data_IF_427542769263
#
_entry.id   IF_427542769263
#
_cell.length_a   1.000
_cell.length_b   1.000
_cell.length_c   1.000
_cell.angle_alpha   90.00
_cell.angle_beta   90.00
_cell.angle_gamma   90.00
#
_symmetry.space_group_name_H-M   'P 1'
#
loop_
_entity.id
_entity.type
_entity.pdbx_description
1 polymer ?
#
# COMPACT_ATOMS: atom_id res chain seq x y z
N UNK A 1 -2.97 -70.14 45.22
CA UNK A 1 -3.80 -69.05 44.70
C UNK A 1 -3.03 -68.04 44.90
N UNK A 2 -2.48 -67.68 43.48
CA UNK A 2 -1.34 -66.81 43.48
C UNK A 2 -2.33 -65.80 42.35
N UNK A 3 -2.41 -64.56 43.58
CA UNK A 3 -2.83 -63.44 42.67
C UNK A 3 -2.07 -62.62 41.69
N UNK A 4 -2.02 -62.72 40.22
CA UNK A 4 -1.11 -61.42 39.75
C UNK A 4 -1.35 -60.18 39.52
N UNK A 5 -0.68 -59.61 40.11
CA UNK A 5 -0.69 -57.85 39.84
C UNK A 5 -0.45 -57.43 38.25
N UNK A 6 -1.27 -57.31 37.29
CA UNK A 6 -1.15 -56.87 36.11
C UNK A 6 -0.85 -54.89 36.24
N UNK A 7 0.57 -54.37 36.09
CA UNK A 7 0.79 -53.33 36.14
C UNK A 7 0.71 -52.49 34.61
N UNK A 8 -0.13 -52.04 34.19
CA UNK A 8 -0.42 -50.90 32.76
C UNK A 8 0.49 -49.80 33.36
N UNK A 9 1.57 -49.86 32.74
CA UNK A 9 2.10 -48.90 32.53
C UNK A 9 1.52 -47.93 31.04
N UNK A 10 0.96 -46.42 31.43
CA UNK A 10 0.47 -45.83 30.73
C UNK A 10 1.77 -44.75 30.03
N UNK A 11 2.10 -44.95 29.43
CA UNK A 11 3.46 -44.05 28.37
C UNK A 11 2.41 -42.71 27.80
N UNK A 12 2.77 -41.81 28.71
CA UNK A 12 2.02 -40.28 27.99
C UNK A 12 3.14 -39.85 27.02
N UNK A 13 2.20 -39.95 25.57
CA UNK A 13 3.14 -39.25 24.54
C UNK A 13 3.27 -37.97 24.46
N UNK A 14 4.33 -36.81 25.55
CA UNK A 14 3.83 -35.34 25.54
C UNK A 14 4.39 -35.36 24.01
N UNK A 15 3.63 -34.72 23.37
CA UNK A 15 3.97 -34.18 21.91
C UNK A 15 4.27 -32.97 22.09
N UNK A 16 5.55 -32.53 22.17
CA UNK A 16 6.64 -31.32 22.09
C UNK A 16 5.84 -30.84 20.92
N UNK A 17 4.82 -29.60 20.73
CA UNK A 17 4.39 -28.71 19.93
C UNK A 17 5.71 -27.64 19.47
N UNK A 18 6.76 -28.39 18.15
CA UNK A 18 7.24 -27.32 18.03
C UNK A 18 7.03 -26.09 17.29
N UNK A 19 6.97 -25.13 18.19
CA UNK A 19 6.64 -23.95 17.29
C UNK A 19 7.64 -23.80 16.12
N UNK A 20 7.41 -24.30 14.89
CA UNK A 20 7.77 -23.86 14.11
C UNK A 20 8.08 -22.24 13.55
N UNK A 21 9.66 -22.02 14.88
CA UNK A 21 10.31 -20.41 14.17
C UNK A 21 10.27 -20.37 12.67
N UNK A 22 9.21 -19.36 12.20
CA UNK A 22 9.57 -19.02 10.70
C UNK A 22 10.45 -18.57 10.64
N UNK A 23 11.31 -18.88 10.14
CA UNK A 23 12.80 -18.31 10.41
C UNK A 23 12.98 -17.39 9.17
N UNK A 24 12.23 -17.01 7.88
CA UNK A 24 11.94 -15.84 7.24
C UNK A 24 11.03 -14.45 8.13
N UNK A 25 10.78 -14.16 9.19
CA UNK A 25 10.46 -13.05 9.75
C UNK A 25 10.83 -12.86 10.78
N UNK A 26 11.87 -12.25 10.89
CA UNK A 26 12.70 -11.29 12.35
C UNK A 26 11.66 -10.07 12.79
N UNK A 27 10.83 -10.44 14.52
CA UNK A 27 10.23 -9.58 14.76
C UNK A 27 11.51 -7.79 15.34
N UNK A 28 11.33 -6.93 15.06
CA UNK A 28 12.08 -6.10 14.66
C UNK A 28 11.58 -4.58 16.18
N UNK A 29 10.44 -4.62 15.80
CA UNK A 29 9.51 -3.79 16.70
C UNK A 29 8.12 -3.51 16.75
N UNK A 30 7.16 -3.25 17.98
CA UNK A 30 5.96 -2.76 17.51
C UNK A 30 5.66 -1.03 17.85
N UNK A 31 4.68 -0.55 17.03
CA UNK A 31 4.16 0.72 17.48
C UNK A 31 2.52 0.46 18.05
N UNK A 32 2.85 0.56 19.16
CA UNK A 32 1.33 0.60 19.83
C UNK A 32 0.63 1.89 19.32
N UNK A 33 -1.01 1.58 19.42
CA UNK A 33 -2.02 2.51 19.32
C UNK A 33 -3.20 2.08 18.49
N UNK A 34 -4.16 3.16 18.44
CA UNK A 34 -5.60 2.64 17.31
C UNK A 34 -5.61 3.37 16.44
N UNK A 35 -5.21 2.44 14.96
CA UNK A 35 -4.77 3.07 13.45
C UNK A 35 -5.81 3.02 12.53
N UNK A 36 -6.31 3.45 11.83
CA UNK A 36 -7.16 3.00 10.52
C UNK A 36 -6.42 2.55 9.14
N UNK A 37 -5.44 2.91 9.00
CA UNK A 37 -4.54 3.06 8.01
C UNK A 37 -3.35 3.48 8.05
N UNK A 38 -2.19 2.79 7.31
CA UNK A 38 -1.13 4.06 7.37
C UNK A 38 -0.26 3.65 6.16
N UNK A 39 0.73 4.29 6.19
CA UNK A 39 1.63 3.82 4.61
C UNK A 39 3.03 4.74 5.20
N UNK A 40 4.22 3.54 4.44
CA UNK A 40 5.61 3.52 4.70
C UNK A 40 6.05 4.59 3.57
N UNK A 41 7.35 5.42 3.68
CA UNK A 41 8.58 5.59 2.83
C UNK A 41 9.22 4.70 2.56
N UNK A 42 10.09 5.27 1.45
CA UNK A 42 11.63 4.76 1.39
C UNK A 42 12.48 5.08 2.30
N UNK A 43 12.06 5.69 3.24
CA UNK A 43 13.42 6.46 4.55
C UNK A 43 12.75 5.65 5.87
N UNK A 44 11.53 4.45 5.92
CA UNK A 44 11.22 4.20 6.69
C UNK A 44 10.25 4.59 7.80
N UNK A 45 10.03 6.10 7.50
CA UNK A 45 9.05 6.90 8.20
C UNK A 45 7.59 6.06 8.28
N UNK A 46 6.83 6.44 8.89
CA UNK A 46 5.68 5.61 9.43
C UNK A 46 4.43 6.55 9.24
N UNK A 47 3.57 6.55 8.47
CA UNK A 47 2.47 7.75 8.31
C UNK A 47 1.40 6.91 8.65
N UNK A 48 0.81 7.15 9.86
CA UNK A 48 -0.27 6.52 10.93
C UNK A 48 -1.86 7.45 10.57
N UNK A 49 -3.08 7.30 10.43
CA UNK A 49 -4.11 7.44 10.45
C UNK A 49 -4.55 6.77 11.83
N UNK A 50 -4.97 7.52 12.63
CA UNK A 50 -5.48 7.38 13.89
C UNK A 50 -7.37 7.17 13.13
N UNK A 51 -8.23 6.77 14.59
CA UNK A 51 -9.75 6.91 14.81
C UNK A 51 -10.24 8.08 14.58
N UNK A 52 -9.63 8.85 14.65
CA UNK A 52 -10.29 10.35 14.78
C UNK A 52 -9.54 11.33 12.93
N UNK A 53 -8.82 10.34 12.29
CA UNK A 53 -8.46 10.75 10.90
C UNK A 53 -7.55 12.22 11.00
N UNK A 54 -6.78 11.93 12.09
CA UNK A 54 -5.49 12.56 12.33
C UNK A 54 -4.14 11.81 11.82
N UNK A 55 -3.63 12.62 11.07
CA UNK A 55 -2.19 11.70 10.74
C UNK A 55 -0.79 12.30 11.46
N UNK A 56 -0.65 11.25 12.04
CA UNK A 56 0.96 11.18 12.60
C UNK A 56 2.07 10.57 11.31
N UNK A 57 3.02 11.15 11.64
CA UNK A 57 4.58 10.79 10.95
C UNK A 57 4.89 10.33 12.21
N UNK A 58 5.74 9.31 11.88
CA UNK A 58 6.81 8.35 13.01
C UNK A 58 8.17 8.03 11.89
N UNK A 59 9.13 8.96 12.37
CA UNK A 59 10.95 8.58 11.75
C UNK A 59 11.20 7.14 12.18
N UNK A 60 12.01 6.34 11.65
CA UNK A 60 12.60 5.03 11.84
C UNK A 60 13.08 5.10 13.02
N UNK A 61 13.69 5.98 13.68
CA UNK A 61 13.85 5.64 14.74
C UNK A 61 12.69 5.65 16.01
N UNK A 62 11.66 5.43 15.36
CA UNK A 62 9.58 5.61 16.21
C UNK A 62 9.89 7.00 17.05
N UNK A 63 10.34 8.09 16.91
CA UNK A 63 9.59 9.41 17.49
C UNK A 63 8.95 9.54 16.58
N UNK A 64 8.28 10.56 17.28
CA UNK A 64 6.90 11.64 16.21
C UNK A 64 7.91 12.76 15.31
N UNK A 65 7.54 12.90 14.46
CA UNK A 65 7.86 13.34 13.28
C UNK A 65 7.09 14.56 12.77
N UNK A 66 5.64 14.60 13.14
CA UNK A 66 5.01 15.92 12.83
C UNK A 66 3.48 14.53 13.10
N UNK A 67 2.61 15.76 12.91
CA UNK A 67 1.20 16.07 13.11
C UNK A 67 -0.15 16.13 12.31
N UNK A 68 -0.43 16.41 11.49
CA UNK A 68 -1.31 17.14 10.44
C UNK A 68 -3.15 17.00 10.87
N UNK A 69 -4.03 17.66 11.14
CA UNK A 69 -5.34 17.50 11.11
C UNK A 69 -5.85 18.70 10.83
N UNK A 70 -6.58 18.28 9.70
CA UNK A 70 -7.69 19.48 8.97
C UNK A 70 -8.93 18.83 8.41
N UNK A 71 -9.57 17.39 9.82
CA UNK A 71 -10.65 16.66 9.38
C UNK A 71 -12.08 17.65 8.98
N UNK A 72 -11.81 18.91 9.76
CA UNK A 72 -13.07 19.75 9.43
C UNK A 72 -13.04 20.88 8.32
N UNK A 73 -12.28 21.11 7.71
CA UNK A 73 -11.53 21.50 5.97
C UNK A 73 -11.94 20.73 5.27
N UNK A 74 -11.16 19.43 5.52
CA UNK A 74 -11.87 18.14 4.13
C UNK A 74 -12.31 17.51 4.28
N UNK A 75 -12.98 16.83 5.90
CA UNK A 75 -13.48 15.54 5.92
C UNK A 75 -12.21 14.49 6.64
N UNK A 76 -12.45 13.38 6.48
CA UNK A 76 -11.26 12.15 6.43
C UNK A 76 -10.75 11.96 4.97
N UNK A 77 -9.14 11.60 5.09
CA UNK A 77 -8.51 11.25 4.19
C UNK A 77 -8.75 9.90 3.36
N UNK A 78 -8.76 9.88 1.93
CA UNK A 78 -9.06 8.52 1.05
C UNK A 78 -7.93 7.96 0.77
N UNK A 79 -7.20 8.78 0.49
CA UNK A 79 -5.75 7.85 -0.12
C UNK A 79 -4.35 8.66 0.45
N UNK A 80 -3.17 8.43 0.92
CA UNK A 80 -2.29 9.19 1.08
C UNK A 80 -1.05 8.30 -0.13
N UNK A 81 -0.55 9.27 -0.16
CA UNK A 81 1.05 9.01 -1.16
C UNK A 81 2.44 9.31 -0.68
N UNK A 82 3.01 8.75 -0.29
CA UNK A 82 4.22 9.24 0.21
C UNK A 82 5.72 8.32 -0.44
N UNK A 83 4.93 7.86 -1.42
CA UNK A 83 6.30 7.59 -2.47
C UNK A 83 7.48 8.71 -2.30
N UNK A 84 7.38 10.19 -2.73
CA UNK A 84 8.09 11.29 -1.89
C UNK A 84 8.57 11.52 -0.40
N UNK A 85 9.25 11.40 -0.10
CA UNK A 85 9.29 11.61 1.58
C UNK A 85 9.17 13.01 2.19
N UNK A 86 9.71 14.03 0.59
CA UNK A 86 9.56 15.72 0.76
C UNK A 86 8.30 15.93 0.27
N UNK A 87 7.22 15.38 -0.32
CA UNK A 87 6.82 15.47 -1.04
C UNK A 87 5.14 14.52 -0.93
N UNK A 88 4.35 14.70 0.17
CA UNK A 88 3.29 13.70 1.03
C UNK A 88 2.00 14.63 -0.06
N UNK A 89 1.53 13.81 -0.53
CA UNK A 89 -0.22 13.88 -1.17
C UNK A 89 -0.99 12.86 0.01
N UNK A 90 -2.38 14.01 0.52
CA UNK A 90 -3.60 13.47 0.82
C UNK A 90 -4.59 13.70 -0.22
N UNK A 91 -4.86 12.91 -0.36
CA UNK A 91 -6.24 12.98 -0.95
C UNK A 91 -7.54 12.47 -0.37
N UNK A 92 -8.54 13.60 -0.57
CA UNK A 92 -9.82 13.66 -0.65
C UNK A 92 -10.83 13.42 -1.43
N UNK A 93 -11.35 12.47 -1.48
CA UNK A 93 -12.26 12.24 -2.36
C UNK A 93 -13.69 12.86 -2.72
N UNK A 94 -14.31 12.98 -1.81
CA UNK A 94 -15.10 13.60 -1.51
C UNK A 94 -15.46 15.08 -1.89
N UNK A 95 -13.86 15.54 -2.00
CA UNK A 95 -14.27 17.21 -1.74
C UNK A 95 -13.57 17.35 -3.07
N UNK A 96 -13.13 16.63 -3.75
CA UNK A 96 -11.82 16.01 -5.20
C UNK A 96 -10.67 17.22 -4.95
N UNK A 97 -10.03 17.23 -3.59
CA UNK A 97 -9.15 17.53 -3.23
C UNK A 97 -8.21 17.20 -2.99
N UNK A 98 -6.77 17.46 -3.40
CA UNK A 98 -5.20 17.38 -3.20
C UNK A 98 -4.79 18.50 -1.97
N UNK A 99 -4.12 17.70 -1.15
CA UNK A 99 -3.48 18.66 -0.13
C UNK A 99 -1.83 18.05 -0.34
N UNK A 100 -0.53 18.93 -0.31
CA UNK A 100 0.56 18.67 -0.68
C UNK A 100 1.04 18.92 0.81
N UNK A 101 1.51 18.02 1.39
CA UNK A 101 2.73 18.61 2.45
C UNK A 101 4.02 18.98 2.75
N UNK A 102 4.52 19.51 3.04
CA UNK A 102 5.76 18.78 3.06
C UNK A 102 6.52 17.63 4.41
N UNK A 103 7.90 18.04 4.37
CA UNK A 103 8.68 16.61 5.46
C UNK A 103 8.04 16.33 6.67
N UNK A 104 7.65 18.06 6.93
CA UNK A 104 6.96 18.06 8.25
C UNK A 104 5.89 18.29 8.56
N UNK A 105 5.09 17.71 7.52
CA UNK A 105 3.34 17.79 7.47
C UNK A 105 2.52 18.77 7.57
N UNK A 106 3.57 20.26 7.05
CA UNK A 106 3.04 21.62 7.03
C UNK A 106 2.11 21.77 5.17
N UNK A 107 1.15 22.28 5.11
CA UNK A 107 0.69 22.53 3.79
C UNK A 107 1.61 23.22 3.14
N UNK A 108 2.10 22.47 1.86
CA UNK A 108 2.43 23.68 0.95
C UNK A 108 1.37 24.34 -0.52
N UNK A 109 0.69 23.11 -0.47
CA UNK A 109 -0.08 23.63 -1.59
C UNK A 109 -1.72 23.16 -1.33
N UNK A 110 -3.08 23.99 -1.99
CA UNK A 110 -4.06 22.58 -2.18
C UNK A 110 -4.46 22.62 -3.21
N UNK A 111 -4.76 21.62 -3.85
CA UNK A 111 -4.96 21.13 -5.57
C UNK A 111 -6.74 21.16 -5.33
N UNK A 112 -7.75 22.17 -5.86
CA UNK A 112 -9.13 21.88 -5.77
C UNK A 112 -9.02 21.06 -7.62
N UNK A 113 -9.65 19.53 -7.57
CA UNK A 113 -9.53 18.96 -9.03
C UNK A 113 -10.62 19.89 -9.76
N UNK A 114 -11.65 19.44 -9.10
CA UNK A 114 -13.17 20.56 -9.62
C UNK A 114 -12.77 22.14 -10.84
N UNK A 115 -12.12 22.90 -10.20
CA UNK A 115 -11.39 23.96 -10.99
C UNK A 115 -10.70 23.97 -12.19
N UNK A 116 -9.88 22.17 -12.33
CA UNK A 116 -9.41 21.98 -13.56
C UNK A 116 -10.41 21.05 -14.67
N UNK A 117 -11.46 20.97 -14.05
CA UNK A 117 -12.62 19.98 -14.72
C UNK A 117 -12.35 18.57 -14.28
N UNK A 118 -11.74 18.03 -13.79
CA UNK A 118 -11.68 16.82 -13.46
C UNK A 118 -12.43 16.90 -11.71
N UNK A 119 -13.56 15.69 -12.28
CA UNK A 119 -14.54 15.17 -10.95
C UNK A 119 -14.71 14.16 -10.36
N UNK A 120 -14.15 13.42 -11.33
CA UNK A 120 -14.12 11.89 -10.91
C UNK A 120 -12.27 11.36 -10.41
N UNK A 121 -11.64 11.69 -9.61
CA UNK A 121 -10.39 10.96 -9.73
C UNK A 121 -10.73 9.40 -7.86
N UNK A 122 -10.30 8.44 -9.01
CA UNK A 122 -10.38 6.78 -8.10
C UNK A 122 -8.74 7.26 -7.23
N UNK A 123 -7.88 7.04 -7.82
CA UNK A 123 -6.30 7.19 -7.46
C UNK A 123 -5.54 8.13 -7.75
N UNK A 124 -4.60 8.91 -7.32
CA UNK A 124 -3.10 9.52 -7.52
C UNK A 124 -1.84 8.92 -7.22
N UNK A 125 -0.53 9.18 -7.81
CA UNK A 125 -0.06 8.59 -7.37
C UNK A 125 1.78 9.98 -7.63
N UNK A 126 2.42 10.01 -6.71
CA UNK A 126 3.45 10.95 -7.42
C UNK A 126 4.15 10.62 -8.31
N UNK A 127 4.93 11.40 -9.75
CA UNK A 127 5.33 11.20 -10.35
C UNK A 127 6.67 11.12 -9.98
N UNK A 128 7.54 10.48 -11.20
CA UNK A 128 8.99 10.44 -11.12
C UNK A 128 9.45 12.41 -10.79
N UNK A 129 9.22 13.17 -11.52
CA UNK A 129 9.49 14.65 -11.94
C UNK A 129 8.29 15.30 -10.57
N UNK A 130 8.04 14.76 -9.75
CA UNK A 130 7.78 15.46 -8.63
C UNK A 130 6.19 16.04 -9.36
N UNK A 131 5.82 15.71 -10.27
CA UNK A 131 4.19 15.84 -10.73
C UNK A 131 2.99 14.66 -10.09
N UNK A 132 2.00 14.94 -10.46
CA UNK A 132 0.83 13.69 -9.73
C UNK A 132 0.34 13.37 -10.77
N UNK A 133 0.21 12.13 -10.99
CA UNK A 133 -0.26 11.02 -11.61
C UNK A 133 -1.89 10.71 -11.33
N UNK A 134 -2.96 10.72 -11.88
CA UNK A 134 -4.04 10.51 -11.50
C UNK A 134 -4.97 9.91 -12.61
N UNK A 135 -6.32 9.12 -12.23
CA UNK A 135 -6.87 8.35 -12.82
C UNK A 135 -8.45 9.04 -13.06
N UNK A 136 -9.06 9.35 -13.84
CA UNK A 136 -10.05 10.63 -14.59
C UNK A 136 -10.98 9.11 -14.61
N UNK A 137 -11.90 9.15 -13.44
CA UNK A 137 -12.84 7.79 -14.29
C UNK A 137 -14.00 8.20 -15.38
N UNK A 138 -13.81 9.48 -14.86
CA UNK A 138 -15.32 10.64 -16.17
C UNK A 138 -14.83 10.52 -17.36
N UNK A 139 -13.19 10.17 -17.66
CA UNK A 139 -13.17 10.54 -19.01
C UNK A 139 -12.03 9.79 -19.24
N UNK A 140 -12.31 8.75 -18.17
CA UNK A 140 -11.14 7.04 -18.64
C UNK A 140 -9.36 7.66 -18.84
N UNK A 141 -9.35 8.43 -18.66
CA UNK A 141 -8.02 8.95 -18.64
C UNK A 141 -6.75 8.74 -17.46
N UNK A 142 -5.65 8.33 -18.08
CA UNK A 142 -4.65 8.52 -17.43
C UNK A 142 -3.86 10.18 -17.19
N UNK A 143 -4.17 11.09 -16.74
CA UNK A 143 -3.23 12.30 -16.26
C UNK A 143 -2.73 12.73 -15.60
N UNK A 144 -1.52 13.28 -15.98
CA UNK A 144 -0.59 14.11 -15.06
C UNK A 144 -0.28 16.05 -14.91
N UNK A 145 -0.95 15.88 -13.62
CA UNK A 145 -0.99 17.65 -13.29
C UNK A 145 0.23 17.89 -12.45
N UNK A 146 0.56 19.09 -12.91
CA UNK A 146 1.35 19.95 -11.60
C UNK A 146 0.53 20.32 -10.64
N UNK A 147 1.81 20.66 -9.80
CA UNK A 147 1.28 21.57 -8.16
C UNK A 147 0.11 22.61 -8.73
N UNK A 148 -0.41 23.22 -9.66
CA UNK A 148 -1.22 24.43 -9.76
C UNK A 148 -2.09 23.34 -10.16
N UNK A 149 -2.26 22.35 -10.06
CA UNK A 149 -3.52 21.05 -10.48
C UNK A 149 -4.02 21.43 -12.94
N UNK A 150 -2.75 21.75 -13.29
CA UNK A 150 -2.47 21.96 -14.33
C UNK A 150 -2.25 21.25 -15.32
N UNK A 151 -3.07 20.29 -16.29
CA UNK A 151 -3.23 19.11 -16.93
C UNK A 151 -1.96 19.21 -18.40
N UNK A 152 -0.46 18.48 -17.73
CA UNK A 152 0.44 18.38 -18.18
C UNK A 152 0.65 16.95 -19.21
N UNK A 153 0.04 16.29 -19.12
CA UNK A 153 -0.34 14.95 -20.20
C UNK A 153 -1.78 14.27 -19.98
N UNK A 154 -1.89 14.01 -21.00
CA UNK A 154 -3.26 12.70 -20.75
C UNK A 154 -3.03 11.33 -21.57
N UNK A 155 -3.08 10.39 -21.06
CA UNK A 155 -2.91 9.10 -22.10
C UNK A 155 -4.41 9.24 -22.92
N UNK A 156 -4.42 7.90 -23.76
CA UNK A 156 -5.51 7.93 -24.72
C UNK A 156 -6.85 7.56 -24.40
N UNK A 157 -8.22 8.01 -24.58
CA UNK A 157 -8.80 7.67 -23.92
C UNK A 157 -9.28 5.65 -23.48
N UNK A 158 -9.17 5.06 -23.02
CA UNK A 158 -9.36 3.88 -22.47
C UNK A 158 -10.21 3.10 -22.93
N UNK A 159 -11.67 3.68 -23.26
CA UNK A 159 -12.46 3.08 -24.44
C UNK A 159 -12.19 2.75 -25.98
N UNK A 160 -11.12 3.46 -25.87
CA UNK A 160 -10.32 2.92 -27.57
C UNK A 160 -9.29 1.96 -27.37
N UNK A 161 -8.89 1.97 -26.36
CA UNK A 161 -7.65 0.85 -25.83
C UNK A 161 -7.99 -0.43 -25.59
N UNK A 162 -9.11 -0.68 -24.82
CA UNK A 162 -9.48 -1.72 -23.79
C UNK A 162 -10.58 -2.17 -23.58
N UNK A 163 -11.15 -3.35 -24.30
CA UNK A 163 -12.25 -4.05 -24.25
C UNK A 163 -13.13 -3.62 -23.16
N UNK A 164 -12.56 -3.94 -22.16
CA UNK A 164 -13.03 -3.69 -20.80
C UNK A 164 -12.02 -2.48 -19.74
N UNK A 165 -13.19 -1.50 -19.03
CA UNK A 165 -12.28 -0.43 -18.99
C UNK A 165 -11.60 -0.85 -17.60
N UNK A 166 -10.36 -0.56 -17.15
CA UNK A 166 -9.98 -0.63 -16.35
C UNK A 166 -10.61 0.15 -14.84
N UNK A 167 -10.89 -0.30 -13.50
CA UNK A 167 -11.05 1.17 -12.38
C UNK A 167 -10.72 0.87 -11.63
N UNK A 168 -9.45 2.15 -11.62
CA UNK A 168 -8.34 2.18 -10.74
C UNK A 168 -8.46 2.00 -9.46
N UNK A 169 -7.82 1.15 -8.38
CA UNK A 169 -7.72 1.10 -7.29
C UNK A 169 -6.59 1.51 -6.56
N UNK A 170 -5.52 1.67 -7.36
CA UNK A 170 -4.33 1.84 -7.14
C UNK A 170 -3.67 2.94 -8.39
N UNK A 171 -2.46 3.52 -8.62
CA UNK A 171 -1.64 4.08 -8.80
C UNK A 171 -0.43 4.08 -8.34
N UNK A 172 0.54 3.91 -8.81
CA UNK A 172 2.00 4.11 -8.85
C UNK A 172 3.13 4.51 -9.71
N UNK A 173 3.92 5.08 -9.65
CA UNK A 173 4.87 5.36 -10.35
C UNK A 173 5.92 4.63 -9.98
N UNK A 174 7.22 3.82 -10.97
CA UNK A 174 8.12 3.55 -10.50
C UNK A 174 8.82 2.54 -11.76
N UNK A 175 10.50 2.38 -12.19
CA UNK A 175 11.11 2.19 -12.84
C UNK A 175 10.50 2.15 -14.22
N UNK A 176 10.25 3.60 -14.22
CA UNK A 176 10.04 4.30 -15.72
C UNK A 176 8.82 4.08 -16.01
N UNK A 177 7.38 3.99 -15.43
CA UNK A 177 6.68 3.46 -15.43
C UNK A 177 5.45 3.56 -14.93
N UNK A 178 4.14 4.34 -14.99
CA UNK A 178 2.80 4.16 -14.33
C UNK A 178 2.17 2.62 -14.19
N UNK A 179 2.04 2.20 -12.85
CA UNK A 179 0.71 1.13 -12.84
C UNK A 179 -0.42 1.58 -11.91
N UNK A 180 -1.04 1.13 -13.14
CA UNK A 180 -2.56 1.11 -12.62
C UNK A 180 -3.03 -0.20 -12.10
N UNK A 181 -3.85 -0.51 -10.72
CA UNK A 181 -4.38 -1.57 -10.31
C UNK A 181 -5.40 -1.71 -10.61
N UNK A 182 -6.25 -2.51 -10.97
CA UNK A 182 -7.55 -3.10 -11.06
C UNK A 182 -8.07 -4.59 -10.33
N UNK A 183 -8.47 -4.41 -9.30
CA UNK A 183 -8.42 -5.90 -8.51
C UNK A 183 -9.29 -6.92 -8.85
N UNK A 184 -10.22 -6.42 -9.69
CA UNK A 184 -10.65 -7.28 -10.81
C UNK A 184 -10.64 -7.88 -12.24
N UNK A 185 -9.50 -7.12 -12.79
CA UNK A 185 -8.87 -7.21 -14.39
C UNK A 185 -7.42 -7.32 -13.83
N UNK A 186 -7.04 -6.38 -12.78
CA UNK A 186 -5.45 -6.88 -12.63
C UNK A 186 -4.41 -5.47 -13.11
N UNK A 187 -3.21 -5.68 -13.17
CA UNK A 187 -2.42 -4.65 -13.16
C UNK A 187 -1.52 -4.34 -14.39
N UNK A 188 -1.86 -2.91 -14.79
CA UNK A 188 -1.68 -2.29 -16.12
C UNK A 188 -0.44 -1.51 -16.10
N UNK A 189 0.42 -1.23 -17.04
CA UNK A 189 2.12 -0.54 -17.32
C UNK A 189 1.51 0.45 -18.31
N UNK A 190 1.90 1.38 -17.74
CA UNK A 190 1.88 2.18 -19.21
C UNK A 190 3.24 3.41 -19.27
N UNK A 191 3.86 3.95 -20.06
CA UNK A 191 5.35 4.30 -20.16
C UNK A 191 4.66 5.81 -19.48
N UNK A 192 5.89 6.80 -19.50
CA UNK A 192 5.78 8.08 -18.66
C UNK A 192 4.60 9.01 -20.09
N UNK A 193 4.62 8.89 -21.31
CA UNK A 193 3.81 9.63 -22.13
C UNK A 193 2.14 9.02 -21.87
N UNK A 194 1.76 8.38 -21.00
CA UNK A 194 0.85 7.34 -20.71
C UNK A 194 0.06 6.25 -22.10
N UNK A 195 0.84 5.96 -22.52
CA UNK A 195 1.10 4.53 -23.96
C UNK A 195 0.92 3.50 -22.94
N UNK A 196 -0.48 2.69 -23.07
CA UNK A 196 0.26 1.08 -22.21
C UNK A 196 1.36 0.57 -22.79
N UNK A 197 1.81 -0.21 -22.26
CA UNK A 197 2.56 -1.40 -22.77
C UNK A 197 2.18 -2.63 -22.57
N UNK A 198 2.02 -3.10 -21.20
CA UNK A 198 1.62 -4.45 -20.95
C UNK A 198 0.07 -4.34 -19.61
N UNK A 199 -0.17 -5.73 -19.67
CA UNK A 199 -1.12 -6.15 -18.60
C UNK A 199 -0.76 -7.44 -17.76
N UNK A 200 -0.64 -7.56 -16.43
CA UNK A 200 -0.70 -8.80 -16.08
C UNK A 200 -1.64 -9.04 -15.11
N UNK A 201 -2.08 -10.16 -15.26
CA UNK A 201 -3.40 -10.77 -14.73
C UNK A 201 -3.43 -11.41 -13.41
N UNK A 202 -2.90 -10.54 -12.41
CA UNK A 202 -2.66 -10.35 -10.62
C UNK A 202 -4.10 -10.09 -10.39
N UNK A 203 -4.73 -10.68 -10.12
CA UNK A 203 -6.65 -10.79 -9.71
C UNK A 203 -6.53 -10.52 -7.90
N UNK A 204 -7.22 -9.71 -7.64
CA UNK A 204 -7.44 -9.76 -6.40
C UNK A 204 -6.26 -9.80 -5.07
N UNK A 205 -5.08 -8.97 -5.81
CA UNK A 205 -4.11 -8.80 -4.64
C UNK A 205 -4.47 -7.51 -4.05
N UNK A 206 -4.17 -7.45 -2.69
CA UNK A 206 -4.38 -6.30 -1.96
C UNK A 206 -3.07 -5.51 -1.51
N UNK A 207 -2.72 -4.50 -1.36
CA UNK A 207 -1.70 -4.10 -0.95
C UNK A 207 -0.57 -3.97 -1.81
N UNK A 208 -0.77 -3.59 -3.13
CA UNK A 208 0.48 -3.68 -4.02
C UNK A 208 1.39 -2.82 -3.48
N UNK A 209 2.68 -3.43 -3.70
CA UNK A 209 3.70 -2.00 -3.69
C UNK A 209 4.55 -2.51 -4.30
N UNK A 210 5.46 -1.69 -5.28
CA UNK A 210 6.12 -1.89 -6.57
C UNK A 210 7.70 -1.46 -6.03
N UNK A 211 8.34 -2.13 -5.37
CA UNK A 211 9.77 -1.97 -5.11
C UNK A 211 10.89 -2.57 -5.92
N UNK A 212 11.63 -1.85 -6.55
CA UNK A 212 13.00 -1.93 -7.36
C UNK A 212 11.91 -3.06 -8.39
N UNK A 213 12.34 -3.88 -8.92
CA UNK A 213 12.02 -4.41 -10.13
C UNK A 213 10.99 -5.92 -9.34
N UNK A 214 10.48 -5.67 -8.18
CA UNK A 214 9.22 -6.75 -8.00
C UNK A 214 7.94 -6.12 -7.60
N UNK A 215 6.89 -6.72 -8.26
CA UNK A 215 5.95 -6.42 -7.33
C UNK A 215 5.31 -7.59 -6.43
N UNK A 216 5.11 -6.89 -5.63
CA UNK A 216 4.60 -7.44 -4.21
C UNK A 216 2.85 -7.26 -3.92
N UNK A 217 2.26 -8.46 -4.00
CA UNK A 217 0.84 -7.75 -3.28
C UNK A 217 0.50 -9.03 -2.24
N UNK A 218 -0.52 -9.31 -1.52
CA UNK A 218 -1.02 -9.89 -0.65
C UNK A 218 -2.81 -10.86 -1.14
N UNK A 219 -2.77 -12.03 -1.05
CA UNK A 219 -3.91 -13.05 -1.11
C UNK A 219 -4.18 -13.71 -0.37
N UNK A 220 -5.00 -14.29 -0.10
CA UNK A 220 -5.66 -15.03 0.71
C UNK A 220 -4.81 -15.40 1.76
N UNK A 221 -3.84 -14.86 2.61
CA UNK A 221 -3.19 -15.26 3.35
C UNK A 221 -1.86 -15.19 2.76
N UNK A 222 -1.49 -15.02 2.19
CA UNK A 222 -0.17 -15.25 1.00
C UNK A 222 0.51 -13.65 0.62
N UNK A 223 1.85 -13.91 1.14
CA UNK A 223 2.62 -12.69 0.31
C UNK A 223 2.86 -12.99 -1.30
N UNK A 224 2.44 -12.77 -1.93
CA UNK A 224 2.79 -12.65 -3.54
C UNK A 224 4.61 -11.74 -4.10
N UNK A 225 5.08 -12.47 -4.45
CA UNK A 225 6.00 -11.53 -5.43
C UNK A 225 6.22 -11.54 -7.19
N UNK A 226 6.32 -10.72 -8.11
CA UNK A 226 6.79 -10.55 -9.40
C UNK A 226 7.96 -10.18 -9.64
N UNK A 227 9.12 -10.64 -10.02
CA UNK A 227 9.98 -10.29 -10.72
C UNK A 227 9.95 -9.61 -12.35
N UNK A 228 9.53 -8.87 -12.17
CA UNK A 228 9.55 -7.88 -13.38
C UNK A 228 10.18 -8.59 -14.93
N UNK A 229 11.58 -8.31 -14.52
CA UNK A 229 12.98 -9.32 -15.13
C UNK A 229 12.64 -10.32 -15.68
N UNK A 230 12.56 -11.53 -14.69
CA UNK A 230 12.47 -12.88 -14.92
C UNK A 230 11.62 -13.55 -15.13
N UNK A 231 10.01 -13.15 -15.06
CA UNK A 231 8.42 -13.09 -15.19
C UNK A 231 8.56 -14.13 -14.25
N UNK A 232 9.18 -14.54 -13.14
CA UNK A 232 8.81 -14.99 -12.36
C UNK A 232 7.99 -14.80 -11.01
N UNK A 233 6.91 -15.14 -10.74
CA UNK A 233 6.11 -15.52 -9.54
C UNK A 233 6.36 -16.55 -8.55
N UNK A 234 6.50 -15.56 -7.44
CA UNK A 234 6.60 -16.51 -5.55
C UNK A 234 5.91 -16.09 -4.82
N UNK A 235 5.00 -17.56 -3.98
CA UNK A 235 4.27 -17.04 -2.78
C UNK A 235 4.69 -17.61 -1.77
N UNK A 236 4.78 -16.87 -0.71
CA UNK A 236 4.81 -17.38 0.83
C UNK A 236 4.09 -17.41 1.38
N UNK A 237 3.65 -18.24 2.44
CA UNK A 237 2.59 -17.79 3.25
C UNK A 237 2.52 -16.91 4.31
N UNK A 238 2.39 -16.41 4.85
CA UNK A 238 2.24 -15.64 5.83
C UNK A 238 2.37 -16.46 6.89
N UNK A 239 3.10 -16.27 8.34
CA UNK A 239 2.86 -17.30 9.41
C UNK A 239 1.75 -16.55 10.06
N UNK A 240 1.46 -17.57 11.43
CA UNK A 240 0.29 -17.63 11.82
C UNK A 240 -0.14 -15.94 12.49
N UNK A 241 1.37 -15.49 13.07
CA UNK A 241 1.31 -13.86 14.01
C UNK A 241 0.68 -13.20 12.97
N UNK A 242 0.97 -12.98 11.33
CA UNK A 242 0.68 -11.95 10.56
C UNK A 242 -0.90 -12.25 9.68
N UNK A 243 -1.38 -13.46 10.26
CA UNK A 243 -3.01 -13.65 9.67
C UNK A 243 -3.96 -12.32 10.49
N UNK A 244 -4.87 -12.44 10.19
CA UNK A 244 -6.09 -11.48 10.86
C UNK A 244 -5.80 -9.91 10.46
N UNK A 245 -4.76 -9.54 9.55
CA UNK A 245 -4.21 -8.46 9.86
C UNK A 245 -5.56 -7.03 9.21
N UNK A 246 -5.40 -5.98 9.47
CA UNK A 246 -6.16 -4.80 8.86
C UNK A 246 -5.78 -4.61 7.91
N UNK A 247 -4.74 -4.60 7.65
CA UNK A 247 -3.51 -3.83 6.78
C UNK A 247 -2.23 -4.16 6.74
N UNK A 248 -1.59 -4.72 5.61
CA UNK A 248 -0.11 -5.35 5.54
C UNK A 248 0.66 -4.11 4.03
N UNK A 249 1.97 -4.03 4.48
CA UNK A 249 2.67 -3.44 3.40
C UNK A 249 4.04 -4.14 3.28
N UNK A 250 4.56 -3.96 2.65
CA UNK A 250 6.59 -4.67 2.35
C UNK A 250 7.15 -3.23 2.21
N UNK A 251 8.34 -2.95 2.55
CA UNK A 251 9.02 -1.91 2.04
C UNK A 251 10.06 -1.84 3.03
N UNK A 252 11.46 -1.56 1.65
CA UNK A 252 12.87 -2.03 2.17
C UNK A 252 13.16 -3.78 2.66
N UNK A 253 12.69 -4.16 2.63
CA UNK A 253 12.77 -6.05 2.90
C UNK A 253 12.05 -5.88 4.51
N UNK A 254 11.14 -5.21 5.06
CA UNK A 254 10.63 -5.22 6.26
C UNK A 254 9.11 -5.29 5.88
N UNK A 255 8.42 -6.02 7.05
CA UNK A 255 6.85 -6.52 6.75
C UNK A 255 6.42 -5.58 7.83
N UNK A 256 5.16 -4.65 7.53
CA UNK A 256 4.47 -3.94 8.33
C UNK A 256 2.61 -4.41 8.61
N UNK A 257 2.50 -4.98 9.43
CA UNK A 257 1.16 -5.96 9.92
C UNK A 257 0.61 -4.52 10.57
N UNK A 258 -0.26 -4.03 10.49
CA UNK A 258 -1.43 -3.08 11.12
C UNK A 258 -2.59 -4.44 11.76
N UNK A 259 -2.89 -4.04 13.14
CA UNK A 259 -3.76 -4.84 13.64
C UNK A 259 -4.43 -3.97 14.49
N UNK A 260 -5.56 -4.15 15.76
CA UNK A 260 -6.44 -3.16 16.48
C UNK A 260 -5.85 -2.67 17.31
N UNK A 261 -5.17 -3.37 18.19
CA UNK A 261 -3.74 -2.97 18.59
C UNK A 261 -2.25 -1.89 18.50
N UNK A 262 -2.26 -2.16 17.16
CA UNK A 262 -1.19 -1.05 16.55
C UNK A 262 -0.28 -1.64 15.72
N UNK A 263 0.95 -1.29 15.10
CA UNK A 263 1.57 -1.53 14.16
C UNK A 263 2.93 -2.78 14.65
N UNK A 264 2.82 -4.20 14.02
CA UNK A 264 3.96 -4.99 14.06
C UNK A 264 4.93 -4.87 12.91
N UNK A 265 6.19 -4.94 13.18
CA UNK A 265 7.44 -5.00 12.11
C UNK A 265 7.89 -6.18 11.75
N UNK A 266 8.72 -6.67 11.46
CA UNK A 266 9.47 -7.84 10.86
C UNK A 266 10.32 -7.62 9.85
N UNK A 267 11.59 -8.12 9.99
CA UNK A 267 12.39 -8.17 8.99
C UNK A 267 11.79 -9.55 7.69
N UNK A 268 12.25 -9.46 6.44
CA UNK A 268 12.12 -10.74 5.51
C UNK A 268 13.16 -10.93 5.77
N UNK A 269 13.97 -12.22 5.71
CA UNK A 269 15.24 -12.81 5.13
C UNK A 269 15.06 -13.44 3.98
#
# INVERSE_FOLDING_TARGET
MIKAILIVFLSGCCFAASAQNDSSFLFLKKINGSFTSFEVDNLDNIYLINTTNQLKKINANGDSAGVFNDIKRFGPVTQIDVTNPLKILLYYKNFSTIVVLDRFLNIRNTINLRRQNIFAVNSIATSYDNNIWLYDEQEYKLKKIDDDGTVLLESNDFRQVFDSIPSATQLTDRNNFVYLYDTAKGFYSFDYYGSFKNRLPFLHWANIAVAEKIIYGFSYGKLLSYQLQSLNQKEYSLPAFAKNYMAVKIMNGKLYILKPDGISIYQVK
#
